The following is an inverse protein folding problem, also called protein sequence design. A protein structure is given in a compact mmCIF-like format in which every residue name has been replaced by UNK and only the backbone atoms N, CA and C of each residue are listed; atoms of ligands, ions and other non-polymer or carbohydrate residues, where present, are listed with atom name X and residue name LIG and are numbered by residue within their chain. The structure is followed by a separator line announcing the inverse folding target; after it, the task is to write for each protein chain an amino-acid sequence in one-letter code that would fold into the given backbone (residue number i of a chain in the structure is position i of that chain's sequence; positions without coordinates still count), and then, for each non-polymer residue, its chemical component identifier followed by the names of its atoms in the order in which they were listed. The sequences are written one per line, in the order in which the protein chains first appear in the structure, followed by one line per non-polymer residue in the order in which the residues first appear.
data_IF_970736475187
#
_entry.id   IF_970736475187
#
_cell.length_a   1.000
_cell.length_b   1.000
_cell.length_c   1.000
_cell.angle_alpha   90.00
_cell.angle_beta   90.00
_cell.angle_gamma   90.00
#
_symmetry.space_group_name_H-M   'P 1'
#
loop_
_entity.id
_entity.type
_entity.pdbx_description
1 polymer ?
#
# COMPACT_ATOMS: atom_id res chain seq x y z
N UNK A 1 9.72 -20.64 2.69
CA UNK A 1 9.09 -19.14 3.05
C UNK A 1 8.38 -18.82 1.92
N UNK A 2 6.81 -19.15 2.43
CA UNK A 2 5.74 -18.91 1.69
C UNK A 2 5.77 -17.33 0.41
N UNK A 3 6.03 -17.51 -0.46
CA UNK A 3 6.30 -16.82 -1.79
C UNK A 3 4.97 -15.89 -1.65
N UNK A 4 3.78 -16.03 -1.57
CA UNK A 4 2.49 -15.82 -1.56
C UNK A 4 2.49 -14.56 -0.34
N UNK A 5 2.77 -14.95 1.07
CA UNK A 5 2.71 -14.29 1.89
C UNK A 5 3.66 -13.09 1.88
N UNK A 6 4.83 -13.03 1.05
CA UNK A 6 5.95 -11.96 1.35
C UNK A 6 5.61 -11.18 0.70
N UNK A 7 4.95 -11.80 -0.67
CA UNK A 7 4.03 -10.88 -1.85
C UNK A 7 3.15 -9.86 -0.91
N UNK A 8 2.08 -10.54 -0.73
CA UNK A 8 0.98 -9.97 0.28
C UNK A 8 1.15 -8.74 1.18
N UNK A 9 2.27 -9.27 2.25
CA UNK A 9 2.85 -8.28 2.93
C UNK A 9 3.52 -6.81 2.38
N UNK A 10 4.52 -7.36 0.95
CA UNK A 10 5.07 -6.22 0.53
C UNK A 10 4.32 -5.39 0.00
N UNK A 11 2.71 -5.69 -1.10
CA UNK A 11 1.86 -4.86 -1.19
C UNK A 11 1.16 -3.97 0.03
N UNK A 12 1.08 -4.53 1.14
CA UNK A 12 0.58 -3.90 2.00
C UNK A 12 1.31 -2.94 2.88
N UNK A 13 2.83 -2.98 2.73
CA UNK A 13 4.03 -1.76 2.72
C UNK A 13 4.17 -0.85 2.02
N UNK A 14 3.78 -0.94 0.81
CA UNK A 14 3.64 -0.15 -0.43
C UNK A 14 2.53 0.72 -0.37
N UNK A 15 1.38 0.17 0.10
CA UNK A 15 0.43 1.35 0.64
C UNK A 15 0.49 2.24 1.23
N UNK A 16 1.23 1.54 3.05
CA UNK A 16 1.43 2.32 3.53
C UNK A 16 2.32 3.64 3.55
N UNK A 17 3.32 3.25 2.63
CA UNK A 17 4.38 4.46 2.17
C UNK A 17 4.14 5.21 1.03
N UNK A 18 2.76 5.28 0.27
CA UNK A 18 1.92 5.64 -0.37
C UNK A 18 1.23 6.71 0.06
N UNK A 19 0.61 6.64 1.12
CA UNK A 19 -0.23 6.86 1.99
C UNK A 19 0.76 8.39 2.69
N UNK A 20 1.94 7.37 3.61
CA UNK A 20 2.60 8.37 4.35
C UNK A 20 3.46 9.54 4.03
N UNK A 21 4.05 9.41 2.51
CA UNK A 21 4.28 10.21 1.80
C UNK A 21 2.97 10.83 0.68
N UNK A 22 2.45 10.66 1.01
CA UNK A 22 0.73 11.74 0.28
C UNK A 22 0.48 12.58 1.03
N UNK A 23 0.32 12.00 2.38
CA UNK A 23 0.10 13.29 4.06
C UNK A 23 1.46 13.79 3.96
N UNK A 24 2.59 13.20 3.67
CA UNK A 24 3.99 14.57 3.90
C UNK A 24 4.04 15.26 2.91
N UNK A 25 3.96 15.38 1.85
CA UNK A 25 3.47 16.10 0.54
C UNK A 25 2.25 17.26 0.69
N UNK A 26 1.29 16.58 1.03
CA UNK A 26 -0.30 17.89 1.39
C UNK A 26 0.34 18.53 2.54
N UNK A 27 1.28 18.47 3.49
CA UNK A 27 1.63 18.87 4.96
C UNK A 27 2.34 19.62 4.33
N UNK A 28 3.42 19.33 3.41
CA UNK A 28 4.57 20.64 2.80
C UNK A 28 4.08 21.06 1.79
N UNK A 29 3.09 20.49 1.18
CA UNK A 29 2.39 22.05 0.10
C UNK A 29 3.45 21.84 -1.08
N UNK A 30 4.31 21.86 -0.96
CA UNK A 30 5.65 23.12 -1.40
C UNK A 30 7.07 22.24 -1.43
N UNK A 31 7.80 21.81 -2.40
CA UNK A 31 9.27 21.49 -2.02
C UNK A 31 10.03 22.39 -2.60
N UNK A 32 11.62 22.37 -2.08
CA UNK A 32 12.35 23.10 -2.78
C UNK A 32 13.53 22.52 -3.80
N UNK A 33 13.71 22.87 -4.70
CA UNK A 33 14.85 22.38 -5.78
C UNK A 33 15.78 23.15 -6.12
N UNK A 34 17.09 23.30 -5.72
CA UNK A 34 17.96 23.32 -5.83
C UNK A 34 18.67 23.13 -7.23
N UNK A 35 19.14 24.32 -7.62
CA UNK A 35 20.25 23.89 -9.32
C UNK A 35 21.09 24.54 -9.20
N UNK A 36 22.46 24.31 -9.49
CA UNK A 36 23.77 25.16 -9.80
C UNK A 36 23.33 26.21 -10.54
N UNK A 37 23.99 27.23 -10.11
CA UNK A 37 23.86 28.40 -11.16
C UNK A 37 25.10 28.44 -12.54
N UNK A 38 24.80 28.17 -14.01
CA UNK A 38 26.04 27.90 -14.89
C UNK A 38 26.95 29.31 -14.64
N UNK A 39 28.03 28.77 -14.66
CA UNK A 39 29.00 29.43 -14.49
C UNK A 39 29.43 30.07 -12.88
N UNK A 40 28.69 29.86 -11.82
CA UNK A 40 29.10 29.91 -10.66
C UNK A 40 29.42 28.62 -9.42
N UNK A 41 30.25 28.14 -9.09
CA UNK A 41 31.09 26.82 -8.17
C UNK A 41 30.03 27.27 -6.99
N UNK A 42 29.50 28.04 -7.00
CA UNK A 42 28.96 28.72 -4.77
C UNK A 42 28.00 29.31 -5.36
N UNK A 43 26.99 29.56 -5.90
CA UNK A 43 25.91 29.60 -6.42
C UNK A 43 24.40 28.77 -6.56
N UNK A 44 23.54 28.92 -5.92
CA UNK A 44 21.99 27.75 -6.13
C UNK A 44 21.14 28.43 -6.70
N UNK A 45 20.41 28.41 -7.57
CA UNK A 45 19.35 28.97 -7.64
C UNK A 45 18.02 28.09 -6.56
N UNK A 46 17.27 28.42 -6.00
CA UNK A 46 15.87 27.79 -5.35
C UNK A 46 14.73 28.21 -5.74
N UNK A 47 13.99 26.87 -6.22
CA UNK A 47 12.87 27.40 -6.78
C UNK A 47 11.50 26.24 -6.27
N UNK A 48 10.67 26.87 -5.49
CA UNK A 48 9.39 26.47 -4.83
C UNK A 48 8.61 25.70 -5.90
N UNK A 49 8.68 24.45 -5.68
CA UNK A 49 7.86 23.23 -6.65
C UNK A 49 6.03 23.24 -5.48
N UNK A 50 5.02 23.10 -6.17
CA UNK A 50 3.58 22.96 -5.60
C UNK A 50 3.60 21.53 -5.93
N UNK A 51 3.58 20.72 -4.69
CA UNK A 51 3.56 19.16 -4.53
C UNK A 51 2.11 18.85 -4.14
N UNK A 52 1.64 20.05 -3.53
CA UNK A 52 -0.08 19.08 -3.27
C UNK A 52 -0.65 18.42 -3.90
N UNK A 53 -0.83 18.07 -5.10
CA UNK A 53 -1.45 17.77 -6.07
C UNK A 53 -0.70 16.28 -6.35
N UNK A 54 0.86 16.20 -5.95
CA UNK A 54 0.97 14.42 -6.23
C UNK A 54 0.81 13.89 -4.83
N UNK A 55 1.18 14.45 -3.68
CA UNK A 55 0.29 13.97 -2.42
C UNK A 55 -1.37 13.55 -2.57
N UNK A 56 -1.81 14.47 -3.14
CA UNK A 56 -3.08 13.66 -2.90
C UNK A 56 -3.03 12.27 -4.67
N UNK A 57 -2.63 12.65 -5.04
CA UNK A 57 -2.53 11.22 -5.94
C UNK A 57 -1.95 10.12 -5.21
N UNK A 58 -0.59 10.06 -4.57
CA UNK A 58 -0.43 9.02 -3.56
C UNK A 58 -1.29 8.74 -2.93
N UNK A 59 -1.45 9.66 -2.22
CA UNK A 59 -2.38 9.49 -0.99
C UNK A 59 -3.72 8.59 -1.06
N UNK A 60 -4.35 8.50 -2.48
CA UNK A 60 -5.79 8.11 -3.04
C UNK A 60 -5.09 6.54 -3.83
N UNK A 61 -3.73 6.89 -4.28
CA UNK A 61 -3.78 5.35 -4.46
C UNK A 61 -2.86 4.49 -3.97
N UNK A 62 -2.48 4.80 -2.73
CA UNK A 62 -2.23 4.38 -1.35
C UNK A 62 -3.87 3.69 -0.41
N UNK A 63 -4.86 4.68 -0.37
CA UNK A 63 -5.76 4.07 -0.30
C UNK A 63 -7.15 3.24 -0.54
N UNK A 64 -6.70 3.31 -1.92
CA UNK A 64 -7.45 2.44 -3.01
C UNK A 64 -6.66 0.73 -3.05
N UNK A 65 -5.70 0.77 -2.69
CA UNK A 65 -4.46 -0.64 -2.59
C UNK A 65 -4.87 -0.79 -1.37
N UNK A 66 -5.29 -0.23 -0.02
CA UNK A 66 -5.80 -0.70 0.95
C UNK A 66 -7.27 -1.38 0.84
N UNK A 67 -8.09 -0.27 0.42
CA UNK A 67 -9.33 -0.93 0.40
C UNK A 67 -9.23 -2.48 -0.47
N UNK A 68 -8.64 -2.61 -1.60
CA UNK A 68 -8.90 -3.75 -2.28
C UNK A 68 -7.93 -4.80 -0.78
N UNK A 69 -6.80 -4.93 -0.45
CA UNK A 69 -6.66 -5.51 0.35
C UNK A 69 -7.62 -5.78 1.79
N UNK A 70 -8.09 -4.91 1.86
CA UNK A 70 -9.01 -5.40 3.39
C UNK A 70 -10.23 -6.13 2.61
N UNK A 71 -10.52 -5.66 1.34
CA UNK A 71 -12.24 -6.81 0.87
C UNK A 71 -11.42 -7.40 0.38
N UNK A 72 -9.91 -7.93 -0.13
CA UNK A 72 -9.60 -9.36 -0.15
C UNK A 72 -9.59 -10.34 0.53
N UNK A 73 -8.92 -9.92 2.37
CA UNK A 73 -8.91 -10.54 3.28
C UNK A 73 -10.40 -10.57 3.94
N UNK A 74 -11.21 -9.72 3.93
CA UNK A 74 -12.44 -10.26 4.16
C UNK A 74 -13.22 -11.50 3.68
N UNK A 75 -13.43 -11.28 2.35
CA UNK A 75 -13.12 -12.68 1.62
C UNK A 75 -13.04 -14.10 1.96
N UNK A 76 -11.96 -13.81 2.27
CA UNK A 76 -10.84 -15.12 2.51
C UNK A 76 -11.69 -15.86 3.64
N UNK A 77 -11.92 -17.32 3.01
CA UNK A 77 -12.62 -18.38 3.67
C UNK A 77 -11.81 -19.13 4.79
N UNK A 78 -12.57 -18.70 6.13
CA UNK A 78 -11.61 -19.20 7.26
C UNK A 78 -11.43 -20.69 7.71
N UNK A 79 -11.96 -21.27 6.76
CA UNK A 79 -11.92 -23.25 7.45
C UNK A 79 -12.06 -24.07 5.66
N UNK A 80 -10.64 -24.56 5.79
CA UNK A 80 -10.94 -26.01 4.97
C UNK A 80 -11.24 -27.36 5.34
N UNK A 81 -12.05 -27.04 7.16
CA UNK A 81 -12.32 -28.14 7.55
C UNK A 81 -13.59 -29.40 7.95
N UNK A 82 -14.57 -28.21 7.33
CA UNK A 82 -15.87 -28.74 7.57
C UNK A 82 -16.26 -30.09 6.88
N UNK A 83 -15.57 -30.61 5.86
CA UNK A 83 -15.50 -31.91 5.60
C UNK A 83 -15.03 -32.99 5.83
N UNK A 84 -14.33 -32.78 7.08
CA UNK A 84 -13.94 -34.23 7.78
C UNK A 84 -14.89 -34.84 9.06
N UNK A 85 -16.10 -33.85 9.11
CA UNK A 85 -16.25 -34.10 10.37
C UNK A 85 -18.13 -35.27 10.08
N UNK A 86 -18.05 -35.56 8.86
CA UNK A 86 -19.30 -36.41 8.59
C UNK A 86 -19.33 -37.39 9.24
N UNK A 87 -19.45 -37.55 10.52
CA UNK A 87 -19.49 -39.04 11.04
C UNK A 87 -20.36 -40.17 10.04
N UNK A 88 -19.71 -40.94 9.96
CA UNK A 88 -19.72 -42.19 9.23
C UNK A 88 -21.61 -43.31 9.65
N UNK A 89 -22.15 -42.20 9.72
CA UNK A 89 -23.88 -42.64 10.44
C UNK A 89 -24.51 -43.76 9.25
N UNK A 90 -23.89 -44.18 8.25
CA UNK A 90 -24.76 -45.06 7.23
C UNK A 90 -23.89 -46.43 7.36
N UNK A 91 -23.07 -46.54 8.44
CA UNK A 91 -22.64 -47.96 8.14
C UNK A 91 -23.27 -49.48 8.91
N UNK A 92 -24.41 -48.99 9.55
CA UNK A 92 -25.06 -49.69 10.44
C UNK A 92 -26.71 -49.24 10.68
N UNK A 93 -27.05 -49.96 9.18
CA UNK A 93 -28.11 -50.70 9.04
C UNK A 93 -28.78 -52.45 8.92
N UNK A 94 -29.78 -52.50 10.06
CA UNK A 94 -29.81 -53.96 10.11
C UNK A 94 -30.34 -55.04 9.02
#
# INVERSE_FOLDING_TARGET
MNRKLVATVLVWLEAIVLIGVGIGLLVARTVSIQEPVEGSSDTFTVTAVPVAGIGVVLLSVGLLILAALLIIEANRPSHPTELAERPSADADRP
#
